data_IF_356370407680
#
_entry.id   IF_356370407680
#
_cell.length_a   1.000
_cell.length_b   1.000
_cell.length_c   1.000
_cell.angle_alpha   90.00
_cell.angle_beta   90.00
_cell.angle_gamma   90.00
#
_symmetry.space_group_name_H-M   'P 1'
#
loop_
_entity.id
_entity.type
_entity.pdbx_description
1 polymer ?
#
# COMPACT_ATOMS: atom_id res chain seq x y z
N UNK A 1 -37.32 -24.39 5.92
CA UNK A 1 -36.31 -25.20 5.67
C UNK A 1 -34.71 -24.30 5.43
N UNK A 2 -33.83 -23.64 6.44
CA UNK A 2 -33.35 -22.97 6.14
C UNK A 2 -31.78 -23.77 6.00
N UNK A 3 -31.53 -24.06 4.71
CA UNK A 3 -30.00 -24.86 4.55
C UNK A 3 -29.47 -23.59 5.05
N UNK A 4 -28.39 -24.29 5.90
CA UNK A 4 -27.14 -23.67 6.75
C UNK A 4 -26.32 -23.63 5.72
N UNK A 5 -26.51 -22.34 5.19
CA UNK A 5 -25.08 -22.15 4.29
C UNK A 5 -23.77 -22.12 4.80
N UNK A 6 -23.22 -22.91 4.77
CA UNK A 6 -21.29 -23.03 5.10
C UNK A 6 -20.77 -22.03 4.60
N UNK A 7 -20.25 -21.06 5.88
CA UNK A 7 -19.95 -19.85 5.84
C UNK A 7 -18.55 -19.99 6.33
N UNK A 8 -17.86 -19.62 5.81
CA UNK A 8 -16.26 -19.51 5.82
C UNK A 8 -15.29 -18.08 5.94
N UNK A 9 -14.76 -17.65 6.86
CA UNK A 9 -13.82 -16.67 7.09
C UNK A 9 -12.44 -17.03 6.29
N UNK A 10 -11.75 -16.48 5.76
CA UNK A 10 -10.81 -16.54 4.71
C UNK A 10 -9.80 -15.83 4.85
N UNK A 11 -8.54 -15.72 5.08
CA UNK A 11 -7.28 -14.81 5.42
C UNK A 11 -6.13 -15.32 4.52
N UNK A 12 -5.19 -14.87 4.13
CA UNK A 12 -4.35 -15.44 3.24
C UNK A 12 -2.85 -14.96 3.59
N UNK A 13 -1.56 -15.28 4.15
CA UNK A 13 -0.68 -14.50 4.14
C UNK A 13 0.27 -14.48 2.91
N UNK A 14 0.75 -13.72 2.39
CA UNK A 14 1.58 -13.87 0.82
C UNK A 14 3.14 -13.31 1.36
N UNK A 15 3.73 -13.80 0.29
CA UNK A 15 5.13 -13.43 0.21
C UNK A 15 4.60 -12.06 -1.15
N UNK A 16 5.49 -10.97 0.03
CA UNK A 16 5.53 -9.34 -0.45
C UNK A 16 6.18 -9.14 -1.79
N UNK A 17 7.37 -10.05 -2.66
CA UNK A 17 7.96 -10.04 -3.39
C UNK A 17 7.16 -10.97 -4.66
N UNK A 18 6.68 -11.99 -4.98
CA UNK A 18 6.08 -12.96 -5.26
C UNK A 18 4.71 -12.89 -5.11
N UNK A 19 3.99 -12.32 -4.35
CA UNK A 19 2.63 -12.38 -4.02
C UNK A 19 2.14 -13.50 -4.00
N UNK A 20 2.53 -14.57 -3.55
CA UNK A 20 1.70 -16.16 -3.66
C UNK A 20 1.70 -15.96 -2.28
N UNK A 21 0.54 -16.54 -1.86
CA UNK A 21 0.33 -17.26 -0.47
C UNK A 21 0.68 -18.43 0.14
N UNK A 22 1.36 -18.03 1.17
CA UNK A 22 2.08 -19.27 2.11
C UNK A 22 1.16 -20.09 3.13
N UNK A 23 0.32 -18.93 3.50
CA UNK A 23 -0.51 -19.58 4.40
C UNK A 23 -2.01 -18.89 3.75
N UNK A 24 -2.99 -19.90 4.27
CA UNK A 24 -3.96 -19.84 3.88
C UNK A 24 -4.75 -20.10 5.35
N UNK A 25 -5.84 -19.16 5.48
CA UNK A 25 -6.40 -20.03 7.08
C UNK A 25 -7.93 -19.56 6.90
N UNK A 26 -8.71 -20.28 7.35
CA UNK A 26 -10.02 -20.74 7.39
C UNK A 26 -10.94 -20.96 8.76
N UNK A 27 -11.47 -20.30 8.96
CA UNK A 27 -12.43 -20.03 10.30
C UNK A 27 -14.06 -20.13 9.88
N UNK A 28 -14.40 -20.67 10.92
CA UNK A 28 -15.95 -20.46 11.44
C UNK A 28 -16.49 -20.88 11.94
N UNK A 29 -17.90 -21.00 12.64
CA UNK A 29 -18.40 -20.92 14.60
C UNK A 29 -17.54 -22.07 14.99
N UNK A 30 -17.09 -22.61 14.87
CA UNK A 30 -16.62 -23.53 15.66
C UNK A 30 -14.90 -23.87 15.39
N UNK A 31 -14.02 -23.52 14.20
CA UNK A 31 -12.98 -24.16 14.30
C UNK A 31 -12.47 -22.93 13.56
N UNK A 32 -10.76 -23.15 13.51
CA UNK A 32 -9.88 -22.54 12.74
C UNK A 32 -8.86 -23.64 12.10
N UNK A 33 -8.66 -23.60 10.60
CA UNK A 33 -7.84 -24.39 10.33
C UNK A 33 -6.82 -23.84 9.29
N UNK A 34 -5.45 -23.88 9.72
CA UNK A 34 -4.04 -23.64 8.74
C UNK A 34 -3.86 -24.24 7.14
N UNK A 35 -3.91 -23.95 6.53
CA UNK A 35 -3.58 -24.59 5.28
C UNK A 35 -2.28 -24.51 4.67
N UNK A 36 -1.67 -24.72 3.74
CA UNK A 36 -0.27 -24.44 2.96
C UNK A 36 -0.46 -25.00 1.77
N UNK A 37 -0.79 -23.40 1.01
CA UNK A 37 -1.11 -23.70 -0.44
C UNK A 37 0.01 -24.66 -1.12
N UNK A 38 1.32 -24.83 -0.77
CA UNK A 38 2.48 -25.84 -1.55
C UNK A 38 2.56 -26.62 -1.06
N UNK A 39 1.45 -27.16 -0.47
CA UNK A 39 0.77 -28.85 0.03
C UNK A 39 0.02 -29.20 -1.00
N UNK A 40 -0.22 -30.67 -2.02
CA UNK A 40 -1.53 -30.52 -2.66
C UNK A 40 -2.58 -30.77 -2.48
N UNK A 41 -2.69 -31.52 -0.89
CA UNK A 41 -3.87 -31.90 -0.14
C UNK A 41 -4.86 -30.14 -0.08
N UNK A 42 -3.65 -29.36 0.90
CA UNK A 42 -4.22 -28.27 1.35
C UNK A 42 -4.79 -27.39 0.32
N UNK A 43 -3.64 -27.11 -0.85
CA UNK A 43 -3.97 -26.48 -2.44
C UNK A 43 -5.66 -27.02 -2.91
N UNK A 44 -5.69 -27.83 -2.98
CA UNK A 44 -7.03 -28.62 -3.24
C UNK A 44 -8.42 -28.57 -2.13
N UNK A 45 -8.47 -28.34 -0.80
CA UNK A 45 -9.34 -28.20 -0.32
C UNK A 45 -9.47 -26.35 -0.30
N UNK A 46 -8.44 -25.72 -0.43
CA UNK A 46 -8.67 -24.19 -0.65
C UNK A 46 -9.28 -23.67 -1.99
N UNK A 47 -9.18 -24.28 -3.07
CA UNK A 47 -9.28 -23.96 -4.09
C UNK A 47 -10.96 -24.75 -4.17
N UNK A 48 -11.49 -26.03 -3.91
CA UNK A 48 -12.92 -25.94 -3.69
C UNK A 48 -13.55 -25.21 -3.01
N UNK A 49 -12.91 -24.56 -1.61
CA UNK A 49 -14.11 -23.87 -0.65
C UNK A 49 -13.86 -22.90 -1.36
N UNK A 50 -13.12 -22.05 -1.94
CA UNK A 50 -12.89 -20.40 -2.55
C UNK A 50 -13.63 -20.49 -4.24
N UNK A 51 -13.63 -21.92 -4.83
CA UNK A 51 -14.56 -21.59 -5.97
C UNK A 51 -16.08 -22.58 -6.01
N UNK A 52 -16.63 -22.79 -4.54
CA UNK A 52 -17.37 -23.07 -4.66
C UNK A 52 -18.49 -21.96 -3.92
N UNK A 53 -20.13 -22.19 -5.14
CA UNK A 53 -21.02 -21.31 -5.22
C UNK A 53 -21.59 -21.27 -4.13
N UNK A 54 -21.83 -22.56 -3.72
CA UNK A 54 -22.98 -23.29 -3.01
C UNK A 54 -22.01 -22.89 -1.15
N UNK A 55 -20.68 -22.53 -0.64
CA UNK A 55 -20.00 -21.64 0.38
C UNK A 55 -20.02 -19.98 0.26
N UNK A 56 -20.81 -19.60 1.32
CA UNK A 56 -20.35 -18.06 1.83
C UNK A 56 -18.82 -17.85 2.36
N UNK A 57 -18.03 -17.17 1.36
CA UNK A 57 -16.95 -16.85 2.27
C UNK A 57 -17.04 -14.82 2.62
N UNK A 58 -16.27 -14.64 3.49
CA UNK A 58 -15.88 -13.78 4.33
C UNK A 58 -14.54 -13.25 4.20
N UNK A 59 -14.23 -12.28 3.88
CA UNK A 59 -13.18 -11.39 3.83
C UNK A 59 -13.34 -10.29 4.93
N UNK A 60 -11.46 -9.87 5.18
CA UNK A 60 -11.44 -8.24 5.79
C UNK A 60 -10.18 -7.54 4.42
N UNK A 61 -10.62 -6.92 4.12
CA UNK A 61 -10.05 -6.28 2.76
C UNK A 61 -9.74 -7.82 1.59
N UNK A 62 -11.30 -8.06 1.03
CA UNK A 62 -10.87 -9.33 -0.05
C UNK A 62 -9.90 -8.97 -1.06
N UNK A 63 -9.87 -7.58 -1.85
CA UNK A 63 -9.12 -7.33 -3.01
C UNK A 63 -7.89 -8.11 -2.46
N UNK A 64 -7.47 -7.88 -1.44
CA UNK A 64 -5.84 -8.42 -1.17
C UNK A 64 -5.76 -10.18 -1.17
N UNK A 65 -6.62 -10.76 -0.64
CA UNK A 65 -6.78 -12.43 -0.44
C UNK A 65 -7.47 -12.86 -1.82
N UNK A 66 -8.00 -12.27 -2.69
CA UNK A 66 -8.52 -12.53 -4.08
C UNK A 66 -7.58 -12.46 -5.35
N UNK A 67 -6.68 -11.28 -5.31
CA UNK A 67 -5.47 -11.30 -5.48
C UNK A 67 -4.13 -12.13 -5.38
N UNK A 68 -4.09 -12.27 -4.25
CA UNK A 68 -2.94 -13.58 -4.08
C UNK A 68 -3.30 -14.66 -4.51
N UNK A 69 -4.48 -15.30 -4.17
CA UNK A 69 -5.04 -16.62 -4.46
C UNK A 69 -4.99 -16.76 -5.81
N UNK A 70 -5.24 -15.39 -6.91
CA UNK A 70 -5.32 -15.30 -8.05
C UNK A 70 -3.50 -15.90 -8.63
N UNK A 71 -2.54 -15.75 -7.80
CA UNK A 71 -1.06 -15.97 -8.43
C UNK A 71 -1.19 -17.51 -8.17
N UNK A 72 -1.91 -17.86 -7.69
CA UNK A 72 -1.52 -19.46 -7.64
C UNK A 72 -2.58 -20.33 -8.46
N UNK A 73 -3.96 -19.56 -9.09
CA UNK A 73 -4.67 -20.20 -10.28
C UNK A 73 -5.95 -20.56 -9.36
N UNK A 74 -6.29 -20.13 -8.22
CA UNK A 74 -7.45 -20.03 -7.48
C UNK A 74 -8.41 -18.98 -7.76
N UNK A 75 -9.58 -18.97 -8.09
CA UNK A 75 -10.60 -17.61 -7.99
C UNK A 75 -11.71 -17.79 -7.19
N UNK A 76 -12.01 -16.80 -6.65
CA UNK A 76 -13.19 -16.59 -5.47
C UNK A 76 -14.33 -16.30 -6.56
N UNK A 77 -15.33 -17.37 -6.37
CA UNK A 77 -16.66 -17.48 -6.81
C UNK A 77 -17.95 -16.76 -5.77
N UNK A 78 -18.87 -15.79 -6.22
CA UNK A 78 -19.17 -15.58 -5.42
C UNK A 78 -20.52 -16.82 -4.44
N UNK A 79 -21.03 -16.58 -3.78
CA UNK A 79 -21.09 -15.44 -2.99
C UNK A 79 -19.81 -15.39 -1.45
N UNK A 80 -19.60 -13.90 -1.54
CA UNK A 80 -18.64 -13.39 -0.72
C UNK A 80 -18.68 -12.10 0.00
N UNK A 81 -18.52 -11.90 1.10
CA UNK A 81 -18.94 -10.85 1.98
C UNK A 81 -17.53 -10.04 2.38
N UNK A 82 -17.15 -8.98 2.39
CA UNK A 82 -16.08 -7.77 3.27
C UNK A 82 -16.43 -7.17 4.14
N UNK A 83 -15.52 -7.40 5.49
CA UNK A 83 -16.28 -7.01 6.74
C UNK A 83 -15.21 -5.15 6.62
N UNK A 84 -14.14 -5.35 5.82
CA UNK A 84 -13.69 -3.86 5.95
C UNK A 84 -14.84 -2.80 4.90
N UNK A 85 -15.55 -3.42 4.17
CA UNK A 85 -16.66 -2.59 2.91
C UNK A 85 -17.75 -2.45 4.24
N UNK A 86 -18.04 -3.63 4.91
CA UNK A 86 -19.13 -3.78 5.75
C UNK A 86 -18.87 -2.21 6.66
N UNK A 87 -17.67 -2.32 7.61
CA UNK A 87 -17.34 -1.84 8.30
C UNK A 87 -17.59 -0.21 7.36
N UNK A 88 -16.99 0.38 6.88
CA UNK A 88 -16.56 1.41 5.90
C UNK A 88 -18.10 2.13 5.74
N UNK A 89 -19.13 1.23 5.40
CA UNK A 89 -20.83 1.69 4.97
C UNK A 89 -21.40 1.51 6.28
N UNK A 90 -21.53 1.51 7.65
CA UNK A 90 -21.95 1.13 8.87
C UNK A 90 -20.94 2.52 9.47
N UNK A 91 -19.93 2.73 9.36
CA UNK A 91 -19.42 3.52 10.70
C UNK A 91 -18.42 4.83 9.32
N UNK A 92 -18.87 5.62 8.63
CA UNK A 92 -17.64 6.35 8.08
C UNK A 92 -16.92 7.39 8.87
N UNK A 93 -16.94 7.83 9.63
CA UNK A 93 -16.35 8.59 10.57
C UNK A 93 -15.76 7.88 11.83
N UNK A 94 -15.51 6.69 11.68
CA UNK A 94 -14.62 5.70 12.33
C UNK A 94 -13.10 6.36 12.29
N UNK A 95 -11.92 6.10 12.87
CA UNK A 95 -10.72 6.66 12.09
C UNK A 95 -10.30 5.73 11.90
N UNK A 96 -10.31 4.28 11.80
CA UNK A 96 -9.23 3.42 11.21
C UNK A 96 -10.10 1.84 10.95
N UNK A 97 -10.15 1.28 10.06
CA UNK A 97 -10.79 -0.05 9.41
C UNK A 97 -9.43 -0.95 9.75
N UNK A 98 -8.60 -1.06 9.94
CA UNK A 98 -7.92 -2.19 10.41
C UNK A 98 -8.55 -3.21 11.24
N UNK A 99 -8.46 -4.35 11.07
CA UNK A 99 -8.85 -5.42 11.46
C UNK A 99 -8.93 -5.91 12.46
N UNK A 100 -7.46 -5.66 13.37
CA UNK A 100 -7.09 -5.79 14.97
C UNK A 100 -7.79 -4.44 15.92
N UNK A 101 -8.33 -3.53 15.17
CA UNK A 101 -8.64 -2.14 15.61
C UNK A 101 -10.48 -2.38 15.53
N UNK A 102 -11.09 -2.98 14.62
CA UNK A 102 -12.48 -3.54 14.82
C UNK A 102 -12.37 -4.49 15.62
N UNK A 103 -11.96 -5.61 16.12
CA UNK A 103 -12.00 -6.47 16.16
C UNK A 103 -11.82 -6.00 17.90
N UNK A 104 -10.81 -5.26 18.61
CA UNK A 104 -10.62 -4.58 19.99
C UNK A 104 -11.90 -3.75 20.00
N UNK A 105 -12.58 -3.04 19.10
CA UNK A 105 -13.76 -1.95 19.33
C UNK A 105 -14.99 -2.77 19.75
N UNK A 106 -15.13 -3.60 18.64
CA UNK A 106 -16.84 -4.38 18.32
C UNK A 106 -16.86 -5.71 18.95
N UNK A 107 -15.45 -6.64 19.13
CA UNK A 107 -15.31 -7.98 19.55
C UNK A 107 -14.78 -8.00 21.43
N UNK A 108 -14.40 -6.52 21.94
CA UNK A 108 -13.46 -6.66 22.88
C UNK A 108 -12.34 -7.64 22.97
N UNK A 109 -11.61 -7.88 22.07
CA UNK A 109 -10.49 -8.79 21.66
C UNK A 109 -9.53 -7.44 22.05
N UNK A 110 -8.36 -8.47 22.80
CA UNK A 110 -7.59 -7.90 22.98
C UNK A 110 -6.37 -7.64 21.81
N UNK A 111 -5.98 -9.05 21.30
CA UNK A 111 -5.09 -9.30 19.53
C UNK A 111 -3.98 -8.72 19.96
N UNK A 112 -3.54 -10.02 21.59
CA UNK A 112 -2.03 -9.57 22.04
C UNK A 112 -1.03 -10.43 20.84
N UNK A 113 -1.63 -11.20 20.25
CA UNK A 113 -0.78 -12.05 18.96
C UNK A 113 -0.03 -11.05 18.02
N UNK A 114 -0.98 -9.85 17.79
CA UNK A 114 -0.14 -8.50 17.07
C UNK A 114 1.09 -8.17 17.62
N UNK A 115 1.16 -7.93 18.89
CA UNK A 115 2.60 -7.72 19.92
C UNK A 115 3.64 -8.29 19.38
N UNK A 116 3.52 -9.72 19.52
CA UNK A 116 4.87 -10.46 19.17
C UNK A 116 5.23 -10.44 18.10
N UNK A 117 4.22 -10.37 17.04
CA UNK A 117 4.38 -10.16 15.67
C UNK A 117 5.25 -8.65 15.06
N UNK A 118 4.52 -7.87 15.80
CA UNK A 118 5.15 -6.46 15.50
C UNK A 118 6.72 -6.11 15.92
N UNK A 119 7.15 -6.99 17.39
CA UNK A 119 8.82 -6.24 17.46
C UNK A 119 9.12 -7.53 16.75
N UNK A 120 8.49 -8.51 15.69
CA UNK A 120 10.03 -9.18 14.89
C UNK A 120 9.77 -8.73 13.90
N UNK A 121 8.76 -8.16 13.22
CA UNK A 121 8.41 -7.40 11.95
C UNK A 121 9.28 -6.25 11.83
N UNK A 122 9.63 -5.64 12.67
CA UNK A 122 10.53 -4.20 12.88
C UNK A 122 11.94 -4.73 13.35
N UNK A 123 11.97 -6.03 13.59
CA UNK A 123 13.89 -6.35 14.25
C UNK A 123 14.26 -7.09 12.59
N UNK A 124 13.29 -8.00 11.96
CA UNK A 124 13.42 -8.76 10.43
C UNK A 124 13.05 -7.37 9.62
N UNK A 125 12.75 -6.30 9.22
CA UNK A 125 13.27 -5.14 8.39
C UNK A 125 13.88 -4.31 8.32
N UNK A 126 14.53 -4.37 10.12
CA UNK A 126 15.90 -3.57 10.09
C UNK A 126 16.76 -4.28 9.39
N UNK A 127 16.63 -6.33 9.56
CA UNK A 127 17.73 -6.74 9.25
C UNK A 127 17.72 -7.28 7.57
N UNK A 128 16.54 -7.43 6.96
CA UNK A 128 16.29 -7.47 5.46
C UNK A 128 16.31 -6.04 4.68
N UNK A 129 15.96 -5.30 5.01
CA UNK A 129 15.20 -4.49 4.44
C UNK A 129 14.51 -4.66 3.12
N UNK A 130 14.78 -4.21 2.20
CA UNK A 130 13.76 -4.05 1.01
C UNK A 130 13.62 -5.71 0.82
N UNK A 131 14.26 -6.53 1.10
CA UNK A 131 14.00 -8.12 1.21
C UNK A 131 13.37 -9.01 2.12
N UNK A 132 12.58 -8.01 2.89
CA UNK A 132 12.17 -8.50 3.86
C UNK A 132 10.68 -9.16 2.99
N UNK A 133 10.29 -10.09 4.02
CA UNK A 133 8.88 -11.02 3.42
C UNK A 133 8.04 -11.66 5.03
N UNK A 134 7.05 -11.36 4.71
CA UNK A 134 6.09 -12.37 5.63
C UNK A 134 6.40 -13.67 5.87
N UNK A 135 6.94 -14.44 4.85
CA UNK A 135 7.61 -15.65 5.15
C UNK A 135 8.89 -15.94 5.84
N UNK A 136 9.32 -14.77 6.13
CA UNK A 136 10.43 -14.80 6.93
C UNK A 136 10.20 -14.62 8.23
N UNK A 137 9.02 -14.73 9.02
CA UNK A 137 9.02 -14.32 10.09
C UNK A 137 8.32 -16.18 10.17
N UNK A 138 8.84 -16.32 11.94
CA UNK A 138 9.44 -17.65 12.45
C UNK A 138 7.18 -18.54 12.33
N UNK A 139 7.09 -19.51 12.15
CA UNK A 139 6.25 -20.41 12.15
C UNK A 139 5.23 -20.02 13.18
N UNK A 140 5.82 -20.07 14.50
CA UNK A 140 5.31 -20.25 15.95
C UNK A 140 4.89 -18.57 15.80
N UNK A 141 5.16 -17.51 15.48
CA UNK A 141 4.83 -16.05 15.44
C UNK A 141 3.28 -16.32 14.62
N UNK A 142 3.62 -16.12 13.50
CA UNK A 142 2.99 -15.97 11.96
C UNK A 142 1.76 -16.82 12.28
N UNK A 143 1.96 -18.27 12.47
CA UNK A 143 0.22 -18.99 12.68
C UNK A 143 -0.67 -18.99 13.43
N UNK A 144 -0.30 -18.35 15.07
CA UNK A 144 -1.48 -17.90 15.41
C UNK A 144 -2.24 -16.54 15.27
N UNK A 145 -0.93 -15.88 14.82
CA UNK A 145 -1.60 -14.41 14.08
C UNK A 145 -2.68 -14.50 13.21
N UNK A 146 -2.58 -15.54 11.90
CA UNK A 146 -3.15 -15.70 10.98
C UNK A 146 -4.42 -16.87 11.28
N UNK A 147 -4.62 -17.21 12.05
CA UNK A 147 -5.56 -18.10 12.92
C UNK A 147 -6.73 -17.26 13.27
N UNK A 148 -6.00 -15.93 14.17
CA UNK A 148 -6.91 -14.86 15.02
C UNK A 148 -7.40 -14.15 13.55
N UNK A 149 -6.82 -13.70 12.73
CA UNK A 149 -7.59 -12.92 11.83
C UNK A 149 -8.49 -13.65 11.02
N UNK A 150 -8.37 -14.41 10.95
CA UNK A 150 -9.67 -14.99 10.43
C UNK A 150 -10.79 -15.62 11.44
N UNK A 151 -10.40 -15.48 12.83
CA UNK A 151 -11.63 -15.88 13.85
C UNK A 151 -12.36 -14.57 13.84
N UNK A 152 -11.29 -13.20 13.96
CA UNK A 152 -11.66 -12.44 13.80
C UNK A 152 -12.58 -11.75 12.69
N UNK A 153 -12.31 -11.47 11.67
CA UNK A 153 -13.17 -11.77 10.53
C UNK A 153 -14.29 -12.23 10.39
N UNK A 154 -14.48 -13.44 10.96
CA UNK A 154 -15.74 -14.24 10.77
C UNK A 154 -17.09 -13.80 12.22
N UNK A 155 -16.23 -13.36 13.08
CA UNK A 155 -16.72 -12.89 14.26
C UNK A 155 -17.34 -11.13 14.36
N UNK A 156 -16.51 -10.05 13.46
CA UNK A 156 -16.71 -8.79 12.55
C UNK A 156 -18.09 -9.31 11.50
N UNK A 157 -17.79 -9.98 10.76
CA UNK A 157 -19.03 -10.51 10.01
C UNK A 157 -20.28 -10.37 11.01
N UNK A 158 -20.47 -11.28 11.57
CA UNK A 158 -21.54 -11.69 12.56
C UNK A 158 -22.10 -10.59 13.43
N UNK A 159 -21.24 -9.39 13.84
CA UNK A 159 -21.35 -8.41 14.38
C UNK A 159 -22.19 -7.09 13.41
N UNK A 160 -21.34 -7.11 11.97
CA UNK A 160 -22.18 -6.24 10.70
C UNK A 160 -23.29 -6.70 9.92
N UNK A 161 -23.49 -7.97 9.90
CA UNK A 161 -24.41 -9.03 9.17
C UNK A 161 -25.49 -8.39 9.60
N UNK A 162 -26.42 -8.22 10.91
CA UNK A 162 -27.56 -7.33 11.07
C UNK A 162 -27.56 -5.88 10.31
N UNK A 163 -26.77 -5.35 10.62
CA UNK A 163 -26.41 -3.62 10.51
C UNK A 163 -26.27 -3.20 8.80
N UNK A 164 -25.79 -3.85 8.22
CA UNK A 164 -25.52 -3.79 6.80
C UNK A 164 -26.45 -4.41 6.13
N UNK A 165 -28.17 -4.67 6.70
CA UNK A 165 -29.31 -4.85 6.02
C UNK A 165 -29.82 -3.39 5.45
N UNK A 166 -29.75 -2.72 6.25
CA UNK A 166 -30.57 -1.20 5.84
C UNK A 166 -29.26 -0.75 4.69
N UNK A 167 -28.20 -0.89 4.47
CA UNK A 167 -27.86 -0.14 3.19
C UNK A 167 -27.44 -1.30 2.21
N UNK A 168 -28.18 -2.36 2.08
CA UNK A 168 -27.58 -3.44 1.19
C UNK A 168 -27.85 -2.97 -0.39
N UNK A 169 -28.41 -1.60 -0.70
CA UNK A 169 -28.14 -1.38 -2.41
C UNK A 169 -26.43 -1.19 -2.28
N UNK A 170 -26.04 -0.18 -1.51
CA UNK A 170 -24.65 0.45 -1.50
C UNK A 170 -24.13 -1.07 -1.16
N UNK A 171 -23.92 -1.48 -0.25
CA UNK A 171 -23.00 -2.73 0.01
C UNK A 171 -22.77 -3.89 -1.13
N UNK A 172 -23.83 -4.39 -1.83
CA UNK A 172 -23.71 -4.94 -2.88
C UNK A 172 -23.27 -4.08 -4.56
N UNK A 173 -23.55 -2.68 -4.63
CA UNK A 173 -22.51 -2.26 -5.55
C UNK A 173 -21.19 -2.33 -5.29
N UNK A 174 -20.70 -1.96 -4.08
CA UNK A 174 -19.69 -1.85 -3.37
C UNK A 174 -18.99 -3.31 -3.60
N UNK A 175 -19.75 -4.63 -3.53
CA UNK A 175 -18.83 -6.17 -3.57
C UNK A 175 -18.96 -6.44 -5.22
N UNK A 176 -19.36 -5.46 -6.09
CA UNK A 176 -19.20 -5.92 -7.18
C UNK A 176 -18.50 -4.72 -7.93
N UNK A 177 -17.88 -4.29 -7.44
CA UNK A 177 -16.54 -3.42 -7.65
C UNK A 177 -14.63 -4.26 -7.48
N UNK A 178 -15.20 -4.93 -6.41
CA UNK A 178 -13.98 -5.76 -5.74
C UNK A 178 -13.19 -6.71 -7.16
N UNK A 179 -14.23 -7.48 -7.93
CA UNK A 179 -13.50 -8.14 -8.83
C UNK A 179 -13.03 -7.58 -10.17
N UNK A 180 -13.68 -5.93 -10.28
CA UNK A 180 -13.27 -5.09 -10.86
C UNK A 180 -11.66 -4.73 -10.93
N UNK A 181 -11.43 -4.20 -9.39
CA UNK A 181 -10.41 -3.74 -8.91
C UNK A 181 -9.36 -5.01 -8.87
N UNK A 182 -9.40 -6.11 -8.59
CA UNK A 182 -8.84 -7.46 -8.53
C UNK A 182 -8.39 -6.98 -10.12
N UNK A 183 -8.90 -7.25 -11.36
CA UNK A 183 -8.66 -7.48 -12.78
C UNK A 183 -7.83 -6.90 -13.37
N UNK A 184 -8.21 -5.07 -12.52
CA UNK A 184 -7.23 -3.87 -13.09
C UNK A 184 -5.95 -4.50 -12.33
N UNK A 185 -5.58 -4.48 -11.15
CA UNK A 185 -4.63 -4.57 -10.29
C UNK A 185 -3.43 -5.89 -11.15
N UNK A 186 -4.21 -7.23 -11.35
CA UNK A 186 -3.77 -7.93 -12.70
C UNK A 186 -3.41 -7.79 -13.77
N UNK A 187 -4.38 -7.07 -14.44
CA UNK A 187 -3.91 -6.41 -15.61
C UNK A 187 -2.72 -5.66 -15.56
N UNK A 188 -2.30 -4.71 -14.71
CA UNK A 188 -0.98 -3.68 -14.75
C UNK A 188 -1.27 -2.61 -15.72
N UNK A 189 0.24 -1.83 -15.59
CA UNK A 189 0.54 -0.72 -16.64
C UNK A 189 1.90 -1.28 -17.21
N UNK A 190 2.11 -0.92 -18.77
CA UNK A 190 3.46 -1.12 -19.36
C UNK A 190 4.35 -0.29 -19.09
N UNK A 191 5.55 -0.64 -18.11
CA UNK A 191 6.47 0.50 -18.25
C UNK A 191 7.85 0.89 -18.76
N UNK A 192 7.99 1.86 -19.23
CA UNK A 192 9.44 1.79 -19.84
C UNK A 192 10.49 1.76 -19.21
N UNK A 193 10.89 0.49 -18.89
CA UNK A 193 12.38 0.42 -17.61
C UNK A 193 13.37 1.20 -18.03
N UNK A 194 13.34 1.14 -19.24
CA UNK A 194 15.24 1.86 -19.83
C UNK A 194 14.67 3.15 -19.85
N UNK A 195 13.56 4.05 -20.06
CA UNK A 195 13.77 5.23 -19.78
C UNK A 195 13.56 5.87 -17.91
N UNK A 196 12.87 4.54 -17.26
CA UNK A 196 13.12 4.55 -15.68
C UNK A 196 14.56 4.98 -15.39
N UNK A 197 15.51 3.93 -15.78
CA UNK A 197 16.74 3.95 -15.19
C UNK A 197 17.04 5.08 -15.82
N UNK A 198 17.68 5.69 -17.16
CA UNK A 198 17.93 6.62 -17.70
C UNK A 198 17.68 8.31 -16.89
N UNK A 199 15.96 7.96 -16.59
CA UNK A 199 15.69 9.44 -15.83
C UNK A 199 16.52 9.38 -14.51
N UNK A 200 16.86 8.18 -13.70
CA UNK A 200 16.94 8.35 -12.65
C UNK A 200 18.51 8.39 -12.54
N UNK A 201 19.35 8.09 -13.43
CA UNK A 201 20.47 8.45 -13.98
C UNK A 201 20.72 9.93 -14.02
N UNK A 202 19.80 10.72 -14.75
CA UNK A 202 20.14 12.19 -14.86
C UNK A 202 20.01 12.65 -13.50
N UNK A 203 18.66 12.45 -12.95
CA UNK A 203 18.27 12.98 -11.69
C UNK A 203 19.46 12.87 -10.79
N UNK A 204 19.99 11.93 -10.61
CA UNK A 204 21.09 11.53 -10.03
C UNK A 204 22.46 12.28 -10.26
N UNK A 205 22.46 12.46 -11.15
CA UNK A 205 23.58 13.74 -11.64
C UNK A 205 23.34 15.02 -11.14
N UNK A 206 22.24 15.57 -11.30
CA UNK A 206 21.65 16.59 -11.09
C UNK A 206 21.37 16.95 -9.94
N UNK A 207 21.32 15.78 -8.84
CA UNK A 207 21.26 15.82 -7.55
C UNK A 207 22.28 16.07 -7.11
N UNK A 208 23.81 15.27 -7.22
CA UNK A 208 24.82 15.58 -7.11
C UNK A 208 25.72 16.80 -7.34
N UNK A 209 25.61 17.60 -8.67
CA UNK A 209 25.60 18.86 -8.72
C UNK A 209 25.04 19.98 -7.94
N UNK A 210 23.77 20.02 -7.38
CA UNK A 210 23.36 20.90 -6.47
C UNK A 210 23.78 20.56 -5.24
N UNK A 211 23.99 19.42 -4.73
CA UNK A 211 24.77 18.89 -3.10
C UNK A 211 25.88 19.37 -3.18
N UNK A 212 26.39 18.89 -3.95
CA UNK A 212 27.97 19.76 -3.97
C UNK A 212 28.08 21.56 -3.84
N UNK A 213 27.08 22.12 -4.29
CA UNK A 213 26.96 23.34 -4.42
C UNK A 213 26.50 23.91 -2.29
N UNK A 214 25.71 22.61 -2.51
CA UNK A 214 24.88 22.80 -1.13
C UNK A 214 25.90 22.94 0.05
N UNK A 215 26.79 21.57 -0.61
CA UNK A 215 28.05 21.48 0.94
C UNK A 215 28.80 22.45 0.97
N UNK A 216 29.52 23.10 -0.24
CA UNK A 216 30.16 24.38 -0.30
C UNK A 216 29.80 25.74 0.63
N UNK A 217 28.48 25.85 0.04
CA UNK A 217 27.93 26.89 1.02
C UNK A 217 27.94 26.49 2.64
N UNK A 218 27.33 25.48 3.05
CA UNK A 218 27.30 24.86 4.74
C UNK A 218 28.19 24.44 5.05
N UNK A 219 29.62 23.93 4.53
CA UNK A 219 30.65 24.01 4.95
C UNK A 219 30.72 22.37 5.99
N UNK A 220 30.24 21.27 5.64
CA UNK A 220 29.79 20.55 6.07
C UNK A 220 28.79 19.55 5.18
N UNK A 221 28.93 18.12 5.68
CA UNK A 221 27.67 17.18 4.88
C UNK A 221 26.49 17.18 5.48
N UNK A 222 25.45 17.30 5.43
CA UNK A 222 23.95 16.87 6.06
C UNK A 222 22.90 16.22 5.31
N UNK A 223 21.68 15.50 5.55
CA UNK A 223 20.58 15.22 4.97
C UNK A 223 20.04 16.25 4.30
N UNK A 224 19.88 16.52 3.15
CA UNK A 224 19.10 17.46 2.52
C UNK A 224 17.34 17.19 2.88
N UNK A 225 16.91 16.05 3.53
CA UNK A 225 15.49 15.25 3.66
C UNK A 225 15.31 15.36 4.84
N UNK A 226 16.06 16.18 5.87
CA UNK A 226 16.03 16.33 7.57
C UNK A 226 15.41 17.46 7.45
N UNK A 227 14.29 18.02 8.24
CA UNK A 227 13.66 19.13 8.30
C UNK A 227 14.53 20.16 9.37
N UNK A 228 15.70 19.79 10.16
CA UNK A 228 16.60 20.05 11.28
C UNK A 228 17.60 20.34 10.41
N UNK A 229 18.55 19.65 9.32
CA UNK A 229 19.40 20.11 8.50
C UNK A 229 18.92 21.28 8.05
N UNK A 230 18.57 21.05 7.09
CA UNK A 230 17.53 22.14 6.13
C UNK A 230 17.46 23.24 7.24
N UNK A 231 16.54 23.61 8.13
CA UNK A 231 17.25 24.75 9.12
C UNK A 231 17.85 25.64 9.62
N UNK A 232 18.97 24.08 9.49
CA UNK A 232 20.25 24.67 9.96
C UNK A 232 21.13 25.59 8.38
N UNK A 233 20.61 24.63 7.70
CA UNK A 233 21.19 25.70 6.53
C UNK A 233 20.34 26.94 6.33
N UNK A 234 19.13 26.86 6.00
CA UNK A 234 18.32 28.24 5.61
C UNK A 234 18.77 28.82 6.97
N UNK A 235 19.09 28.97 8.09
CA UNK A 235 19.70 29.83 8.92
C UNK A 235 21.50 30.70 8.58
N UNK A 236 21.26 30.39 7.39
CA UNK A 236 22.88 31.00 6.82
C UNK A 236 22.69 31.59 5.53
N UNK A 237 21.46 31.61 5.35
CA UNK A 237 20.96 32.14 4.48
C UNK A 237 20.81 33.78 3.90
N UNK A 238 20.64 34.25 5.60
CA UNK A 238 20.07 35.70 5.77
C UNK A 238 18.90 35.95 5.08
N UNK A 239 17.70 35.18 4.75
CA UNK A 239 16.66 35.46 4.59
C UNK A 239 15.72 35.74 6.01
N UNK A 240 15.32 36.44 6.11
CA UNK A 240 14.51 37.06 7.36
C UNK A 240 13.33 36.70 7.59
N UNK A 241 12.57 36.86 6.50
CA UNK A 241 11.17 36.69 6.71
C UNK A 241 10.73 34.95 6.26
N UNK A 242 11.74 33.63 6.29
CA UNK A 242 10.64 32.73 6.21
C UNK A 242 9.82 32.11 7.15
N UNK A 243 8.57 31.82 7.03
CA UNK A 243 7.71 31.91 7.44
C UNK A 243 7.77 30.43 8.92
N UNK A 244 7.62 30.66 9.94
CA UNK A 244 7.66 29.70 11.19
C UNK A 244 6.43 28.94 11.69
N UNK A 245 6.57 27.69 12.15
CA UNK A 245 5.76 27.39 12.64
C UNK A 245 5.44 27.80 14.69
N UNK A 246 3.62 27.73 15.21
CA UNK A 246 3.57 28.14 16.22
C UNK A 246 4.93 27.64 17.56
N UNK A 247 5.55 27.05 17.24
CA UNK A 247 6.91 26.83 17.85
C UNK A 247 7.88 27.41 17.22
N UNK A 248 7.72 28.38 16.50
CA UNK A 248 8.83 29.19 16.75
C UNK A 248 10.00 28.34 15.29
N UNK A 249 9.82 26.98 15.09
CA UNK A 249 10.94 26.22 14.08
C UNK A 249 10.58 27.25 12.62
N UNK A 250 11.29 27.01 11.58
CA UNK A 250 11.28 27.76 10.09
C UNK A 250 10.41 26.23 9.67
N UNK A 251 9.91 26.80 8.73
CA UNK A 251 8.65 25.93 8.34
C UNK A 251 9.90 25.89 6.63
N UNK A 252 10.02 24.46 6.10
CA UNK A 252 10.69 24.12 5.22
C UNK A 252 10.24 23.37 3.71
N UNK A 253 8.62 23.40 3.80
CA UNK A 253 7.79 23.41 2.72
C UNK A 253 8.00 23.76 1.17
N UNK A 254 7.98 23.15 0.50
CA UNK A 254 8.22 23.54 -0.87
C UNK A 254 7.57 24.83 -1.17
N UNK A 255 6.16 24.83 -1.08
CA UNK A 255 5.42 26.26 -0.95
C UNK A 255 5.90 27.09 -0.35
N UNK A 256 6.50 26.92 1.43
CA UNK A 256 7.16 28.44 1.92
C UNK A 256 8.34 28.72 1.09
N UNK A 257 9.00 28.05 0.43
CA UNK A 257 10.59 27.68 0.02
C UNK A 257 10.23 28.44 -1.51
N UNK A 258 9.63 27.95 -2.09
CA UNK A 258 9.32 28.39 -3.87
C UNK A 258 9.22 29.78 -3.76
N UNK A 259 8.52 30.53 -3.47
CA UNK A 259 8.72 32.14 -3.18
C UNK A 259 9.93 32.72 -3.18
N UNK A 260 10.79 32.20 -2.93
CA UNK A 260 12.02 32.72 -2.03
C UNK A 260 13.16 32.39 -2.90
N UNK A 261 13.48 31.78 -3.84
CA UNK A 261 13.74 31.36 -5.24
C UNK A 261 14.55 32.71 -5.84
N UNK A 262 14.10 33.69 -6.13
CA UNK A 262 14.42 35.17 -6.23
C UNK A 262 15.40 35.34 -5.46
N UNK A 263 15.08 35.44 -4.54
CA UNK A 263 16.08 35.93 -3.58
C UNK A 263 17.39 35.06 -3.00
N UNK A 264 17.12 34.67 -3.13
CA UNK A 264 18.98 33.35 -2.89
C UNK A 264 19.08 31.91 -3.64
N UNK A 265 20.00 31.59 -4.03
CA UNK A 265 19.99 30.61 -5.19
C UNK A 265 20.53 29.71 -4.34
N UNK A 266 20.77 29.36 -3.10
CA UNK A 266 20.51 28.46 -2.31
C UNK A 266 19.44 27.70 -1.91
N UNK A 267 17.98 28.60 -1.86
CA UNK A 267 17.39 27.77 -1.55
C UNK A 267 16.66 26.68 -3.43
N UNK A 268 17.07 27.55 -4.17
CA UNK A 268 16.91 27.00 -5.62
C UNK A 268 17.93 25.57 -5.80
N UNK A 269 18.88 25.46 -4.83
CA UNK A 269 19.35 24.31 -5.01
C UNK A 269 18.99 23.15 -4.00
N UNK A 270 18.22 23.75 -3.25
CA UNK A 270 17.78 22.97 -2.22
C UNK A 270 16.84 22.48 -2.60
N UNK A 271 15.58 23.12 -3.46
CA UNK A 271 14.64 22.65 -3.98
C UNK A 271 14.87 21.44 -5.44
N UNK A 272 15.45 21.94 -6.01
CA UNK A 272 16.03 20.71 -6.98
C UNK A 272 16.55 19.96 -6.64
N UNK A 273 17.87 19.64 -5.31
CA UNK A 273 17.84 18.36 -4.80
C UNK A 273 16.75 17.33 -4.10
N UNK A 274 15.88 18.23 -3.34
CA UNK A 274 14.63 17.50 -2.77
C UNK A 274 13.99 17.19 -4.14
N UNK A 275 13.65 18.09 -5.18
CA UNK A 275 12.60 17.40 -6.36
C UNK A 275 13.62 15.90 -7.10
N UNK A 276 14.53 16.31 -7.35
CA UNK A 276 15.23 14.72 -7.37
C UNK A 276 14.81 13.59 -7.03
N UNK A 277 15.57 13.97 -5.57
CA UNK A 277 15.55 12.80 -4.45
C UNK A 277 13.64 12.16 -4.23
N UNK A 278 12.80 13.17 -4.63
CA UNK A 278 11.71 12.99 -4.51
C UNK A 278 11.19 11.82 -6.08
N UNK A 279 11.67 12.80 -6.64
CA UNK A 279 11.62 11.80 -8.22
C UNK A 279 11.95 10.35 -8.23
N UNK A 280 13.38 10.19 -7.63
CA UNK A 280 13.80 8.88 -8.06
C UNK A 280 12.96 8.32 -7.23
N UNK A 281 13.03 8.55 -5.64
CA UNK A 281 12.81 7.40 -4.55
C UNK A 281 10.77 7.53 -4.20
N UNK A 282 10.27 8.48 -4.42
CA UNK A 282 8.85 8.35 -5.01
C UNK A 282 8.39 7.64 -6.31
N UNK A 283 9.03 7.78 -6.80
CA UNK A 283 8.00 7.59 -8.42
C UNK A 283 8.82 6.54 -9.29
N UNK A 284 10.30 6.69 -9.65
CA UNK A 284 10.88 5.99 -10.65
C UNK A 284 11.12 4.57 -9.81
N UNK A 285 12.24 4.43 -8.52
CA UNK A 285 12.51 3.76 -7.81
C UNK A 285 10.76 2.56 -7.60
N UNK A 286 10.07 3.03 -6.90
CA UNK A 286 9.19 2.30 -6.85
C UNK A 286 8.35 1.50 -7.96
N UNK A 287 8.27 2.27 -9.15
CA UNK A 287 7.57 1.86 -10.42
C UNK A 287 8.62 0.65 -10.87
N UNK A 288 10.32 1.00 -10.62
CA UNK A 288 11.17 -0.44 -10.98
C UNK A 288 10.81 -1.23 -9.92
N UNK A 289 10.17 -1.16 -8.76
CA UNK A 289 10.40 -2.07 -7.91
C UNK A 289 9.03 -2.86 -7.86
N UNK A 290 7.84 -2.37 -8.23
CA UNK A 290 6.46 -2.86 -8.50
C UNK A 290 6.13 -4.02 -9.57
N UNK A 291 7.24 -4.35 -10.03
CA UNK A 291 7.10 -5.67 -11.25
C UNK A 291 6.70 -7.25 -11.02
N UNK A 292 6.15 -7.79 -11.20
CA UNK A 292 5.90 -9.16 -11.36
C UNK A 292 6.91 -10.20 -11.73
N UNK A 293 7.78 -10.00 -12.29
CA UNK A 293 9.20 -10.49 -12.73
C UNK A 293 10.41 -9.52 -13.64
N UNK A 294 11.24 -9.39 -13.55
CA UNK A 294 12.72 -9.02 -14.73
C UNK A 294 12.54 -8.74 -16.06
N UNK A 295 11.47 -9.94 -16.16
CA UNK A 295 10.84 -10.06 -17.64
C UNK A 295 9.75 -9.23 -18.38
N UNK A 296 9.11 -9.08 -17.32
CA UNK A 296 7.33 -8.37 -17.44
C UNK A 296 7.87 -6.85 -16.93
N UNK A 297 7.60 -6.34 -18.12
CA UNK A 297 7.47 -4.48 -18.39
C UNK A 297 6.35 -3.85 -17.33
N UNK A 298 5.51 -5.14 -17.05
CA UNK A 298 4.03 -4.46 -16.11
C UNK A 298 3.98 -4.37 -14.95
N UNK A 299 3.66 -3.21 -14.34
CA UNK A 299 4.00 -2.73 -12.87
C UNK A 299 2.29 -2.68 -12.19
N UNK A 300 2.35 -3.44 -11.27
CA UNK A 300 1.20 -3.88 -10.73
C UNK A 300 1.11 -2.96 -9.54
N UNK A 301 -0.22 -2.00 -9.38
CA UNK A 301 -0.61 -1.17 -8.11
C UNK A 301 -1.74 -1.59 -7.48
N UNK A 302 -1.67 -1.38 -5.85
CA UNK A 302 -2.70 -1.44 -5.07
C UNK A 302 -4.01 -0.63 -4.93
N UNK A 303 -4.95 -0.79 -5.26
CA UNK A 303 -6.14 -0.09 -5.06
C UNK A 303 -6.55 0.09 -4.03
N UNK A 304 -7.36 1.22 -3.51
CA UNK A 304 -8.11 0.83 -2.05
C UNK A 304 -9.40 1.32 -1.99
N UNK A 305 -10.39 0.75 -2.42
CA UNK A 305 -12.12 1.76 -2.48
C UNK A 305 -12.54 2.20 -1.20
N UNK A 306 -12.49 1.58 0.14
CA UNK A 306 -12.81 2.01 1.05
C UNK A 306 -12.01 3.13 2.20
N UNK A 307 -11.28 3.36 1.56
CA UNK A 307 -9.88 4.78 2.46
C UNK A 307 -9.80 6.10 2.34
N UNK A 308 -10.95 6.59 1.67
CA UNK A 308 -11.47 7.97 1.90
C UNK A 308 -12.81 8.35 2.75
N UNK A 309 -12.57 8.81 3.31
CA UNK A 309 -14.40 9.46 3.92
C UNK A 309 -15.42 10.14 2.71
N UNK A 310 -14.80 10.66 1.36
CA UNK A 310 -15.34 11.29 0.50
C UNK A 310 -16.01 10.01 -0.11
N UNK A 311 -15.59 8.21 -0.34
CA UNK A 311 -16.08 7.54 -1.17
C UNK A 311 -15.01 7.52 -2.17
N UNK A 312 -14.08 8.11 -2.71
CA UNK A 312 -13.21 7.83 -3.93
C UNK A 312 -12.22 7.07 -3.53
N UNK A 313 -11.83 6.24 -4.60
CA UNK A 313 -10.52 5.50 -4.71
C UNK A 313 -9.17 5.61 -4.34
N UNK A 314 -8.50 5.03 -3.42
CA UNK A 314 -7.35 5.59 -3.21
C UNK A 314 -6.39 4.84 -4.59
N UNK A 315 -5.26 4.79 -4.61
CA UNK A 315 -4.46 3.84 -5.01
C UNK A 315 -2.78 4.40 -4.96
N UNK A 316 -1.73 3.38 -4.48
CA UNK A 316 -0.26 3.30 -4.33
C UNK A 316 0.09 3.97 -5.04
N UNK A 317 0.97 5.37 -5.17
CA UNK A 317 1.53 5.95 -6.56
C UNK A 317 1.03 6.67 -7.34
N UNK A 318 0.34 6.24 -8.56
CA UNK A 318 -0.18 6.33 -9.36
C UNK A 318 -1.32 7.88 -8.84
N UNK A 319 -1.72 7.95 -8.36
CA UNK A 319 -2.67 9.17 -8.00
C UNK A 319 -1.20 10.51 -7.24
N UNK A 320 -0.72 9.93 -7.03
CA UNK A 320 0.41 11.15 -6.67
C UNK A 320 1.61 11.56 -7.55
N UNK A 321 1.30 10.59 -9.04
CA UNK A 321 2.16 11.32 -9.79
C UNK A 321 1.54 12.87 -10.38
N UNK A 322 2.59 13.68 -10.52
CA UNK A 322 1.79 14.72 -10.71
C UNK A 322 1.77 14.99 -12.00
N UNK A 323 0.71 16.07 -12.65
CA UNK A 323 0.44 16.57 -14.13
C UNK A 323 1.42 17.17 -14.81
N UNK A 324 2.41 17.86 -14.35
CA UNK A 324 3.23 18.80 -14.70
C UNK A 324 4.23 18.88 -13.64
N UNK A 325 5.51 19.73 -14.09
CA UNK A 325 6.44 20.39 -13.12
C UNK A 325 5.99 21.95 -12.83
N UNK A 326 6.15 22.08 -11.62
CA UNK A 326 6.44 23.66 -11.69
C UNK A 326 7.30 24.00 -12.33
N UNK A 327 7.36 25.15 -12.86
CA UNK A 327 8.82 26.11 -13.11
C UNK A 327 10.04 26.05 -12.43
N UNK A 328 9.94 25.69 -11.11
CA UNK A 328 11.15 25.79 -10.37
C UNK A 328 11.23 23.71 -9.34
N UNK A 329 11.02 23.18 -10.22
CA UNK A 329 11.14 21.95 -10.36
C UNK A 329 12.33 21.60 -11.50
N UNK A 330 12.69 20.31 -11.27
CA UNK A 330 13.30 19.87 -11.99
C UNK A 330 12.09 19.54 -13.40
N UNK A 331 12.64 19.22 -14.69
CA UNK A 331 11.36 18.80 -15.31
C UNK A 331 10.81 16.84 -14.63
N UNK A 332 9.79 16.80 -14.42
CA UNK A 332 8.87 15.48 -14.32
C UNK A 332 8.57 14.75 -15.21
N UNK A 333 9.07 13.60 -16.06
CA UNK A 333 8.76 12.91 -16.49
C UNK A 333 8.08 11.96 -16.42
N UNK A 334 7.78 11.71 -15.26
CA UNK A 334 7.50 10.29 -15.00
C UNK A 334 6.26 9.17 -15.66
N UNK A 335 5.32 10.10 -16.02
CA UNK A 335 3.95 10.09 -17.18
C UNK A 335 4.27 9.21 -18.08
N UNK A 336 5.48 9.61 -18.83
CA UNK A 336 6.16 8.67 -20.20
C UNK A 336 6.64 7.72 -19.42
N UNK A 337 7.13 7.43 -18.34
CA UNK A 337 7.55 6.09 -17.89
C UNK A 337 6.17 4.72 -18.74
N UNK A 338 4.95 5.53 -18.35
CA UNK A 338 3.65 4.73 -19.29
C UNK A 338 3.49 4.39 -20.33
N UNK A 339 3.93 3.61 -21.23
CA UNK A 339 3.90 3.53 -22.55
C UNK A 339 2.69 2.30 -23.04
N UNK A 340 1.59 2.72 -23.80
CA UNK A 340 1.01 1.26 -24.19
C UNK A 340 1.68 -0.05 -24.45
N UNK A 341 0.78 -1.07 -24.65
CA UNK A 341 1.07 -2.22 -24.97
C UNK A 341 1.58 -2.17 -26.07
N UNK A 342 1.93 -3.30 -27.26
CA UNK A 342 2.33 -3.59 -28.30
C UNK A 342 1.02 -3.49 -29.21
N UNK A 343 0.81 -3.10 -30.10
CA UNK A 343 -0.28 -2.68 -31.05
C UNK A 343 -1.01 -1.58 -30.32
N UNK A 344 -1.34 -1.47 -29.11
CA UNK A 344 -2.27 -0.35 -28.34
C UNK A 344 -1.77 1.42 -28.40
N UNK A 345 -2.93 1.73 -28.24
CA UNK A 345 -2.76 3.05 -27.52
C UNK A 345 -2.92 3.64 -26.13
N UNK A 346 -2.77 4.61 -25.47
CA UNK A 346 -3.02 4.83 -24.19
C UNK A 346 -4.22 5.76 -24.58
N UNK A 347 -5.22 6.07 -24.73
CA UNK A 347 -6.49 6.79 -24.45
C UNK A 347 -6.31 7.88 -22.96
#
# INVERSE_FOLDING_TARGET
>A
MYKIKMLIAIDSEYDEITKKPFIVTMADHQSSKLLYPNNKKDYYIIKQICESRKIKKIFHSATSDIYALSTIGININPPYHDTFIMSSIIDENFSSRKLKILAKKYLREPCEEQKELNKIKLKYKRKYGKKFSWSLIPKKIIEPYAVKDAEYTYNLFKYFEPKIKQYKKLYKLELKLVPMIVNMQKRGHNINREFCKQEILRLQESYNFYFKKLIKFNNKIFNIQSPKDLRSLLKKTDIDFIEKTPTGLVKTGKDILEPLVKENKVIKWVLYCRSAHKQINTYYEPLLNNYTSEKNSIAHFSFYQSGTKSGRFSAELIQTIPKESSNIDLPNNVRKAFIPRKNFINL
#
